data_IF_603482646274
#
_entry.id   IF_603482646274
#
_cell.length_a   1.000
_cell.length_b   1.000
_cell.length_c   1.000
_cell.angle_alpha   90.00
_cell.angle_beta   90.00
_cell.angle_gamma   90.00
#
_symmetry.space_group_name_H-M   'P 1'
#
loop_
_entity.id
_entity.type
_entity.pdbx_description
1 polymer ?
#
# COMPACT_ATOMS: atom_id res chain seq x y z
N UNK A 1 -5.12 -9.13 5.05
CA UNK A 1 -5.80 -9.42 6.64
C UNK A 1 -5.06 -8.02 7.74
N UNK A 2 -3.70 -7.83 7.26
CA UNK A 2 -2.69 -6.46 8.00
C UNK A 2 -4.07 -5.17 7.15
N UNK A 3 -3.99 -5.22 6.29
CA UNK A 3 -5.33 -3.73 5.32
C UNK A 3 -6.94 -3.99 6.43
N UNK A 4 -7.29 -4.79 6.64
CA UNK A 4 -8.21 -4.68 7.61
C UNK A 4 -8.01 -4.52 8.89
N UNK A 5 -6.83 -4.72 9.72
CA UNK A 5 -7.19 -4.36 10.94
C UNK A 5 -6.41 -3.18 10.90
N UNK A 6 -5.55 -2.38 10.28
CA UNK A 6 -5.47 -1.15 10.22
C UNK A 6 -6.28 -0.13 9.81
N UNK A 7 -7.41 -0.66 9.16
CA UNK A 7 -8.47 0.37 8.84
C UNK A 7 -9.67 -0.23 10.23
N UNK A 8 -9.70 -1.33 10.66
CA UNK A 8 -9.83 -0.84 12.15
C UNK A 8 -9.63 -0.30 12.93
N UNK A 9 -8.24 -0.28 13.25
CA UNK A 9 -7.97 0.12 14.12
C UNK A 9 -7.41 2.03 13.90
N UNK A 10 -7.77 2.25 12.41
CA UNK A 10 -7.85 3.77 12.77
C UNK A 10 -9.53 4.63 12.59
N UNK A 11 -10.20 3.56 12.41
CA UNK A 11 -11.85 3.77 12.55
C UNK A 11 -11.90 4.24 14.51
N UNK A 12 -11.03 3.10 14.90
CA UNK A 12 -11.30 3.23 16.50
C UNK A 12 -10.48 4.58 16.76
N UNK A 13 -9.35 4.97 16.21
CA UNK A 13 -8.57 6.53 16.58
C UNK A 13 -9.50 7.58 16.19
N UNK A 14 -10.41 7.56 15.47
CA UNK A 14 -10.55 8.52 14.29
C UNK A 14 -12.22 8.90 15.54
N UNK A 15 -13.05 7.80 15.77
CA UNK A 15 -13.79 7.94 16.97
C UNK A 15 -13.76 8.63 18.20
N UNK A 16 -12.17 8.08 19.06
CA UNK A 16 -11.00 8.36 20.04
C UNK A 16 -11.02 10.34 19.95
N UNK A 17 -10.74 10.46 18.37
CA UNK A 17 -10.12 11.81 18.59
C UNK A 17 -11.61 12.68 18.16
N UNK A 18 -12.65 12.30 17.52
CA UNK A 18 -14.24 12.93 17.27
C UNK A 18 -14.60 13.51 18.79
N UNK A 19 -14.60 12.04 19.78
CA UNK A 19 -14.94 12.26 21.15
C UNK A 19 -14.52 13.80 21.64
N UNK A 20 -12.74 13.76 21.52
CA UNK A 20 -11.86 14.69 21.89
C UNK A 20 -12.43 15.87 21.50
N UNK A 21 -12.42 16.00 20.35
CA UNK A 21 -12.98 17.35 19.50
C UNK A 21 -13.86 17.39 20.20
N UNK A 22 -15.23 17.01 20.61
CA UNK A 22 -16.00 17.36 20.95
C UNK A 22 -16.80 17.37 22.44
N UNK A 23 -14.89 17.34 22.95
CA UNK A 23 -15.14 17.81 24.91
C UNK A 23 -14.39 18.72 24.96
N UNK A 24 -13.21 18.67 24.24
CA UNK A 24 -12.48 19.86 24.16
C UNK A 24 -11.83 20.50 22.76
N UNK A 25 -13.06 21.18 22.07
CA UNK A 25 -12.63 21.72 20.74
C UNK A 25 -11.75 22.84 20.39
N UNK A 26 -10.55 22.24 20.63
CA UNK A 26 -9.13 22.44 20.46
C UNK A 26 -8.91 22.37 19.00
N UNK A 27 -7.42 23.14 18.74
CA UNK A 27 -6.81 22.89 16.99
C UNK A 27 -6.69 20.91 17.24
N UNK A 28 -5.77 21.38 18.50
CA UNK A 28 -5.17 19.46 17.80
C UNK A 28 -6.12 18.32 17.68
N UNK A 29 -7.20 18.05 18.11
CA UNK A 29 -8.25 17.13 17.96
C UNK A 29 -8.59 17.20 16.56
N UNK A 30 -9.18 18.98 16.16
CA UNK A 30 -9.61 18.99 14.59
C UNK A 30 -8.89 18.67 13.71
N UNK A 31 -7.11 18.93 13.90
CA UNK A 31 -6.14 18.31 13.11
C UNK A 31 -6.08 16.92 12.96
N UNK A 32 -6.22 16.34 14.09
CA UNK A 32 -6.10 14.64 14.31
C UNK A 32 -6.94 13.95 13.73
N UNK A 33 -8.63 14.91 13.86
CA UNK A 33 -9.74 14.06 13.36
C UNK A 33 -9.91 13.89 11.26
N UNK A 34 -8.67 14.99 11.27
CA UNK A 34 -8.92 15.51 9.77
C UNK A 34 -7.80 14.29 8.83
N UNK A 35 -6.25 14.40 10.13
CA UNK A 35 -5.64 13.63 9.52
C UNK A 35 -6.21 12.07 9.74
N UNK A 36 -6.41 11.38 10.23
CA UNK A 36 -7.09 10.18 10.45
C UNK A 36 -8.22 9.89 9.25
N UNK A 37 -9.37 11.61 8.98
CA UNK A 37 -10.13 11.12 7.73
C UNK A 37 -9.12 11.11 6.38
N UNK A 38 -8.08 11.59 6.02
CA UNK A 38 -7.41 11.80 4.93
C UNK A 38 -6.50 10.22 5.41
N UNK A 39 -6.09 9.58 6.22
CA UNK A 39 -5.68 8.30 5.83
C UNK A 39 -6.39 7.11 5.92
N UNK A 40 -7.48 7.34 6.24
CA UNK A 40 -8.79 6.08 6.05
C UNK A 40 -9.12 6.17 4.54
N UNK A 41 -9.42 7.48 4.00
CA UNK A 41 -9.21 7.83 2.44
C UNK A 41 -8.23 6.86 1.83
N UNK A 42 -6.80 7.05 2.14
CA UNK A 42 -5.89 6.49 1.54
C UNK A 42 -5.70 5.36 1.49
N UNK A 43 -6.17 4.67 3.01
CA UNK A 43 -6.23 3.02 3.23
C UNK A 43 -7.30 2.34 2.36
N UNK A 44 -8.43 2.89 2.14
CA UNK A 44 -9.45 2.52 1.73
C UNK A 44 -8.91 2.32 -0.15
N UNK A 45 -8.82 3.63 -0.81
CA UNK A 45 -8.53 3.94 -2.04
C UNK A 45 -7.03 2.80 -2.40
N UNK A 46 -6.32 3.06 -1.72
CA UNK A 46 -4.77 2.17 -2.22
C UNK A 46 -5.03 0.80 -2.47
N UNK A 47 -5.86 0.44 -3.94
CA UNK A 47 -5.61 -0.82 -4.40
C UNK A 47 -4.29 -1.89 -4.43
N UNK A 48 -4.58 -3.06 -3.93
CA UNK A 48 -3.55 -3.83 -4.06
C UNK A 48 -2.53 -3.56 -5.21
N UNK A 49 -1.56 -3.19 -5.00
CA UNK A 49 -0.71 -3.83 -6.30
C UNK A 49 -0.33 -4.81 -5.97
N UNK A 50 -0.87 -5.70 -6.64
CA UNK A 50 -0.12 -7.23 -6.61
C UNK A 50 0.61 -6.87 -8.09
N UNK A 51 1.77 -5.93 -7.62
CA UNK A 51 2.50 -5.61 -8.91
C UNK A 51 3.60 -6.91 -9.07
N UNK A 52 3.19 -6.94 -10.23
CA UNK A 52 3.83 -8.47 -10.84
C UNK A 52 5.04 -7.53 -11.03
N UNK A 53 6.30 -7.72 -10.20
CA UNK A 53 7.35 -6.71 -10.53
C UNK A 53 7.81 -7.50 -11.98
N UNK A 54 7.67 -7.05 -13.41
CA UNK A 54 8.48 -7.57 -14.07
C UNK A 54 9.38 -7.27 -13.98
N UNK A 55 10.52 -7.81 -13.90
CA UNK A 55 11.94 -7.41 -14.00
C UNK A 55 12.34 -8.36 -15.23
N UNK A 56 12.93 -7.15 -16.06
CA UNK A 56 13.28 -7.37 -17.45
C UNK A 56 14.72 -7.17 -17.83
N UNK A 57 15.54 -8.34 -18.11
CA UNK A 57 16.90 -8.46 -18.29
C UNK A 57 17.31 -8.64 -19.23
N UNK A 58 17.78 -7.90 -20.07
CA UNK A 58 18.34 -8.45 -21.07
C UNK A 58 20.02 -9.32 -21.01
N UNK A 59 19.88 -10.41 -21.73
CA UNK A 59 21.00 -11.03 -21.44
C UNK A 59 21.63 -11.45 -22.73
N UNK A 60 23.01 -11.38 -22.73
CA UNK A 60 23.72 -11.55 -23.82
C UNK A 60 23.77 -13.11 -24.68
N UNK A 61 24.27 -13.26 -25.99
CA UNK A 61 24.27 -13.89 -26.53
C UNK A 61 24.95 -14.99 -26.18
N UNK A 62 24.76 -15.95 -25.32
CA UNK A 62 25.53 -17.29 -25.08
C UNK A 62 25.46 -16.65 -23.48
N UNK A 63 24.82 -16.30 -22.81
CA UNK A 63 25.11 -16.03 -20.86
C UNK A 63 24.11 -16.69 -20.08
N UNK A 64 24.06 -17.52 -19.17
CA UNK A 64 23.31 -17.93 -18.50
C UNK A 64 22.72 -16.77 -17.74
N UNK A 65 21.36 -16.29 -17.51
CA UNK A 65 20.92 -16.37 -16.52
C UNK A 65 20.40 -16.46 -15.18
N UNK A 66 19.76 -16.09 -14.12
CA UNK A 66 19.54 -16.56 -13.24
C UNK A 66 18.79 -15.10 -12.56
N UNK A 67 17.30 -15.41 -12.52
CA UNK A 67 16.79 -14.82 -11.97
C UNK A 67 16.09 -15.18 -10.44
N UNK A 68 15.83 -14.71 -9.31
CA UNK A 68 15.64 -15.23 -8.23
C UNK A 68 14.06 -15.60 -7.56
N UNK A 69 13.56 -15.15 -8.43
CA UNK A 69 11.94 -15.36 -8.42
C UNK A 69 11.15 -16.44 -9.41
N UNK A 70 11.60 -17.39 -9.84
CA UNK A 70 11.43 -18.31 -10.86
C UNK A 70 11.72 -18.37 -12.10
N UNK A 71 11.43 -19.19 -12.80
CA UNK A 71 11.74 -19.41 -14.65
C UNK A 71 11.62 -18.42 -15.32
N UNK A 72 12.43 -17.53 -16.27
CA UNK A 72 12.37 -17.02 -17.19
C UNK A 72 11.92 -17.81 -18.16
N UNK A 73 10.26 -17.42 -18.95
CA UNK A 73 10.23 -18.07 -19.96
C UNK A 73 10.01 -17.22 -21.04
N UNK A 74 11.67 -17.51 -21.65
CA UNK A 74 11.79 -16.70 -23.06
C UNK A 74 10.98 -16.77 -24.19
N UNK A 75 9.99 -16.14 -24.76
CA UNK A 75 9.49 -16.32 -25.65
C UNK A 75 10.65 -16.30 -26.69
N UNK A 76 11.21 -17.35 -27.37
CA UNK A 76 12.00 -17.32 -28.92
C UNK A 76 10.90 -17.23 -29.78
N UNK A 77 10.56 -16.19 -29.55
CA UNK A 77 10.08 -15.73 -31.24
C UNK A 77 11.35 -15.54 -31.65
N UNK A 78 11.66 -16.12 -32.72
CA UNK A 78 13.34 -15.59 -33.55
C UNK A 78 12.69 -15.19 -34.53
N UNK A 79 13.05 -14.18 -35.01
CA UNK A 79 13.27 -13.62 -36.13
C UNK A 79 14.51 -13.43 -36.83
#
# INVERSE_FOLDING_TARGET
MIKKTLILLNIVALIAALIWLFVSPDWEPLVTSLGLISSLIVLVQKKSENGNIQMTQKGGKGSVNYQSSGDININKNDK
#
